data_IF_450482969681
#
_entry.id   IF_450482969681
#
_cell.length_a   1.000
_cell.length_b   1.000
_cell.length_c   1.000
_cell.angle_alpha   90.00
_cell.angle_beta   90.00
_cell.angle_gamma   90.00
#
_symmetry.space_group_name_H-M   'P 1'
#
loop_
_entity.id
_entity.type
_entity.pdbx_description
1 polymer ?
#
# COMPACT_ATOMS: atom_id res chain seq x y z
N UNK A 1 3.46 -13.50 -27.18
CA UNK A 1 2.36 -12.30 -26.73
C UNK A 1 2.57 -12.78 -24.95
N UNK A 2 2.33 -14.28 -24.80
CA UNK A 2 1.47 -14.98 -23.42
C UNK A 2 2.91 -14.83 -22.48
N UNK A 3 4.60 -14.30 -22.64
CA UNK A 3 5.33 -14.26 -22.17
C UNK A 3 5.56 -13.16 -21.01
N UNK A 4 4.76 -11.64 -22.00
CA UNK A 4 4.70 -10.30 -21.34
C UNK A 4 4.40 -10.02 -20.34
N UNK A 5 2.73 -10.76 -20.46
CA UNK A 5 1.21 -10.46 -19.54
C UNK A 5 2.01 -11.35 -18.31
N UNK A 6 2.80 -12.44 -18.72
CA UNK A 6 3.09 -12.97 -17.22
C UNK A 6 4.08 -12.54 -16.10
N UNK A 7 4.88 -11.98 -16.75
CA UNK A 7 6.30 -11.25 -16.50
C UNK A 7 5.61 -9.98 -15.55
N UNK A 8 4.67 -9.16 -16.19
CA UNK A 8 3.92 -7.89 -15.88
C UNK A 8 2.98 -8.43 -14.48
N UNK A 9 2.33 -9.59 -14.60
CA UNK A 9 1.55 -10.33 -13.48
C UNK A 9 2.48 -10.74 -12.20
N UNK A 10 3.75 -11.22 -12.42
CA UNK A 10 4.52 -11.72 -11.64
C UNK A 10 5.53 -10.38 -10.70
N UNK A 11 5.70 -9.79 -11.59
CA UNK A 11 6.34 -7.98 -11.57
C UNK A 11 5.16 -7.40 -10.50
N UNK A 12 4.00 -7.28 -11.32
CA UNK A 12 3.05 -6.08 -10.31
C UNK A 12 2.97 -7.28 -8.74
N UNK A 13 2.46 -8.39 -8.87
CA UNK A 13 2.58 -8.98 -7.46
C UNK A 13 3.74 -8.72 -6.33
N UNK A 14 4.70 -9.29 -7.20
CA UNK A 14 5.83 -8.72 -6.30
C UNK A 14 6.15 -7.53 -5.61
N UNK A 15 5.98 -6.51 -6.56
CA UNK A 15 5.66 -5.49 -6.06
C UNK A 15 5.26 -4.86 -5.01
N UNK A 16 4.20 -5.37 -5.06
CA UNK A 16 3.10 -5.38 -4.17
C UNK A 16 3.19 -6.31 -2.80
N UNK A 17 3.90 -7.19 -3.11
CA UNK A 17 4.35 -7.75 -1.63
C UNK A 17 5.22 -7.02 -0.61
N UNK A 18 6.57 -6.87 -1.86
CA UNK A 18 7.64 -6.20 -1.14
C UNK A 18 7.40 -4.52 -0.74
N UNK A 19 6.11 -3.83 -1.12
CA UNK A 19 5.68 -2.40 -1.01
C UNK A 19 5.06 -2.32 0.57
N UNK A 20 3.99 -3.56 0.36
CA UNK A 20 3.54 -4.08 1.48
C UNK A 20 4.58 -4.65 2.61
N UNK A 21 5.30 -5.37 2.90
CA UNK A 21 6.48 -5.30 3.67
C UNK A 21 7.22 -4.05 3.90
N UNK A 22 7.55 -3.31 3.21
CA UNK A 22 8.11 -2.08 4.02
C UNK A 22 7.12 -1.58 4.63
N UNK A 23 5.72 -1.26 4.38
CA UNK A 23 4.93 -0.69 5.01
C UNK A 23 4.95 -1.22 6.77
N UNK A 24 4.72 -2.72 6.75
CA UNK A 24 4.93 -3.28 8.26
C UNK A 24 5.95 -3.24 8.62
N UNK A 25 7.23 -3.13 7.95
CA UNK A 25 8.78 -2.99 8.38
C UNK A 25 8.84 -1.38 8.96
N UNK A 26 8.25 -0.48 8.19
CA UNK A 26 8.02 0.76 8.83
C UNK A 26 7.30 0.67 9.97
N UNK A 27 6.37 0.17 10.00
CA UNK A 27 5.46 -0.33 11.49
C UNK A 27 6.43 -0.33 12.86
N UNK A 28 7.13 -1.51 12.22
CA UNK A 28 7.62 -1.91 13.44
C UNK A 28 8.86 -1.28 12.92
N UNK A 29 9.52 -0.60 13.33
CA UNK A 29 10.87 -0.10 13.27
C UNK A 29 10.23 1.23 14.29
N UNK A 30 8.95 2.11 13.82
CA UNK A 30 8.41 3.11 14.64
C UNK A 30 7.87 3.04 15.98
N UNK A 31 7.16 1.73 15.90
CA UNK A 31 6.25 1.60 17.03
C UNK A 31 7.57 0.85 17.88
N UNK A 32 8.34 0.29 17.89
CA UNK A 32 9.43 0.02 18.49
C UNK A 32 10.53 1.15 19.13
N UNK A 33 10.34 2.25 18.40
CA UNK A 33 11.35 3.02 18.52
C UNK A 33 11.36 3.97 19.70
N UNK A 34 11.99 4.34 21.03
CA UNK A 34 11.95 4.93 22.03
C UNK A 34 11.77 6.57 22.00
N UNK A 35 11.99 7.03 20.72
CA UNK A 35 12.40 8.34 19.84
C UNK A 35 10.87 8.86 19.21
N UNK A 36 9.97 7.68 19.13
CA UNK A 36 9.17 8.04 18.01
C UNK A 36 7.51 8.84 19.38
N UNK A 37 7.37 9.82 18.58
CA UNK A 37 6.12 10.20 19.42
C UNK A 37 4.65 9.30 19.05
N UNK A 38 3.72 9.73 20.31
CA UNK A 38 2.52 8.91 20.20
C UNK A 38 1.99 9.18 19.04
N UNK A 39 2.03 10.33 18.49
CA UNK A 39 1.22 10.19 16.81
C UNK A 39 1.58 9.96 16.09
N UNK A 40 2.67 9.76 15.34
CA UNK A 40 3.68 8.73 14.11
C UNK A 40 3.56 7.32 14.73
N UNK A 41 3.16 6.72 16.33
CA UNK A 41 2.97 5.40 16.38
C UNK A 41 1.88 4.94 15.83
N UNK A 42 0.83 6.00 16.02
CA UNK A 42 -0.56 5.81 15.48
C UNK A 42 -0.57 5.41 14.21
N UNK A 43 -0.08 6.63 13.72
CA UNK A 43 0.29 6.91 11.91
C UNK A 43 0.81 5.36 11.73
N UNK A 44 2.07 5.18 12.02
CA UNK A 44 2.82 3.66 11.94
C UNK A 44 1.87 2.36 12.51
N UNK A 45 1.18 2.55 12.51
CA UNK A 45 0.04 1.22 13.01
C UNK A 45 -0.92 1.32 11.97
N UNK A 46 -1.58 2.73 11.22
CA UNK A 46 -2.52 2.54 10.53
C UNK A 46 -1.65 2.05 8.96
N UNK A 47 -0.74 2.32 8.96
CA UNK A 47 0.30 2.28 7.99
C UNK A 47 0.46 0.59 7.37
N UNK A 48 1.09 0.13 9.02
CA UNK A 48 1.55 -1.37 9.10
C UNK A 48 -0.22 -2.55 8.24
N UNK A 49 -1.41 -1.70 9.34
CA UNK A 49 -2.40 -2.49 9.08
C UNK A 49 -2.77 -1.94 7.10
N UNK A 50 -2.68 -1.91 6.78
CA UNK A 50 -2.90 -0.84 5.55
C UNK A 50 -1.81 -2.33 4.49
N UNK A 51 -0.62 -2.70 5.12
CA UNK A 51 0.59 -3.20 4.63
C UNK A 51 0.01 -5.03 4.54
N UNK A 52 -0.29 -5.25 5.88
CA UNK A 52 -0.83 -6.52 6.22
C UNK A 52 -2.27 -7.15 5.25
N UNK A 53 -3.39 -6.11 5.21
CA UNK A 53 -4.54 -5.99 4.69
C UNK A 53 -4.45 -6.35 3.14
N UNK A 54 -3.35 -5.59 2.60
CA UNK A 54 -2.63 -5.54 1.22
C UNK A 54 -2.53 -7.26 0.88
N UNK A 55 -1.48 -7.46 1.39
CA UNK A 55 -1.45 -9.07 1.40
C UNK A 55 -1.94 -10.02 1.47
N UNK A 56 -3.32 -9.63 2.64
CA UNK A 56 -4.60 -10.51 2.14
C UNK A 56 -4.79 -10.50 1.10
N UNK A 57 -5.81 -9.31 0.78
CA UNK A 57 -6.48 -9.17 -0.31
C UNK A 57 -5.78 -9.15 -1.58
N UNK A 58 -4.33 -9.91 -1.65
CA UNK A 58 -3.90 -9.97 -2.49
C UNK A 58 -3.54 -11.68 -2.64
N UNK A 59 -3.49 -12.31 -1.64
CA UNK A 59 -3.66 -13.59 -1.24
C UNK A 59 -5.27 -14.28 -1.72
N UNK A 60 -6.05 -13.14 -0.94
CA UNK A 60 -7.90 -13.51 -1.43
C UNK A 60 -8.26 -13.50 -3.10
N UNK A 61 -7.70 -12.44 -3.66
CA UNK A 61 -7.49 -12.50 -5.62
C UNK A 61 -7.12 -13.61 -6.11
N UNK A 62 -5.88 -14.11 -5.14
CA UNK A 62 -4.92 -15.46 -5.96
C UNK A 62 -5.82 -16.29 -5.96
N UNK A 63 -6.81 -17.02 -4.52
CA UNK A 63 -7.86 -17.97 -4.49
C UNK A 63 -8.87 -17.86 -5.13
N UNK A 64 -9.48 -17.01 -5.02
CA UNK A 64 -11.01 -16.73 -5.21
C UNK A 64 -11.44 -16.28 -6.32
N UNK A 65 -10.47 -15.45 -7.25
CA UNK A 65 -10.38 -14.57 -8.56
C UNK A 65 -11.46 -13.45 -8.30
N UNK A 66 -12.03 -13.02 -7.21
CA UNK A 66 -13.32 -12.35 -6.89
C UNK A 66 -12.94 -11.06 -7.16
N UNK A 67 -13.86 -10.75 -8.15
CA UNK A 67 -13.99 -8.61 -8.17
C UNK A 67 -14.17 -8.17 -7.16
N UNK A 68 -14.53 -8.44 -6.18
CA UNK A 68 -14.74 -8.34 -4.87
C UNK A 68 -13.10 -7.52 -3.76
N UNK A 69 -12.45 -8.22 -4.47
CA UNK A 69 -10.79 -7.96 -3.84
C UNK A 69 -10.77 -6.78 -4.61
N UNK A 70 -10.86 -6.61 -5.63
CA UNK A 70 -10.50 -5.69 -6.47
C UNK A 70 -11.04 -4.10 -5.90
N UNK A 71 -12.47 -3.93 -5.36
CA UNK A 71 -13.13 -3.07 -5.14
C UNK A 71 -12.46 -3.13 -3.32
N UNK A 72 -12.23 -4.03 -2.75
CA UNK A 72 -12.03 -4.13 -1.33
C UNK A 72 -10.55 -3.50 -1.07
N UNK A 73 -10.02 -3.81 -2.32
CA UNK A 73 -8.62 -3.27 -1.76
C UNK A 73 -8.39 -1.47 -2.56
N UNK A 74 -9.40 -1.05 -3.53
CA UNK A 74 -9.63 0.30 -3.75
C UNK A 74 -10.17 1.24 -2.69
N UNK A 75 -11.24 0.70 -1.47
CA UNK A 75 -11.18 0.94 -0.42
C UNK A 75 -9.90 1.15 0.73
N UNK A 76 -9.28 0.02 0.63
CA UNK A 76 -8.50 0.36 1.47
C UNK A 76 -6.97 0.99 0.92
N UNK A 77 -7.02 1.33 -0.21
CA UNK A 77 -6.13 2.07 -0.54
C UNK A 77 -6.41 3.56 -0.49
N UNK A 78 -7.75 3.80 -0.67
CA UNK A 78 -8.15 5.11 -0.64
C UNK A 78 -8.24 5.78 0.73
N UNK A 79 -8.48 5.00 1.54
CA UNK A 79 -8.63 4.94 3.20
C UNK A 79 -7.13 5.88 3.76
N UNK A 80 -6.09 4.66 3.01
CA UNK A 80 -4.96 5.09 3.47
C UNK A 80 -4.36 6.05 2.87
N UNK A 81 -4.55 6.73 2.06
CA UNK A 81 -4.01 7.65 1.13
C UNK A 81 -4.69 9.02 2.31
N UNK A 82 -5.77 9.25 2.30
CA UNK A 82 -6.46 10.04 3.45
C UNK A 82 -6.09 10.19 4.53
N UNK A 83 -5.76 8.95 5.21
CA UNK A 83 -4.94 9.26 6.28
C UNK A 83 -3.43 9.69 5.64
N UNK A 84 -2.57 9.41 5.42
CA UNK A 84 -1.38 9.63 4.74
C UNK A 84 -1.37 11.46 4.37
N UNK A 85 -2.42 11.71 4.01
CA UNK A 85 -2.03 13.21 3.40
C UNK A 85 -2.55 14.25 4.65
N UNK A 86 -3.57 13.43 5.72
CA UNK A 86 -3.91 14.34 7.25
C UNK A 86 -2.49 14.12 7.60
N UNK A 87 -1.91 13.37 7.72
CA UNK A 87 -0.34 12.91 8.54
C UNK A 87 0.19 14.39 7.92
N UNK A 88 0.39 14.48 6.18
CA UNK A 88 0.94 15.36 5.75
C UNK A 88 1.09 16.56 5.57
N UNK A 89 -0.32 16.95 5.98
CA UNK A 89 -1.03 18.42 6.11
C UNK A 89 -0.52 18.77 7.99
N UNK A 90 -0.95 18.01 8.82
CA UNK A 90 -0.50 18.46 10.18
C UNK A 90 0.85 18.06 10.59
N UNK A 91 1.86 17.74 10.25
CA UNK A 91 3.08 17.86 10.87
C UNK A 91 4.48 18.76 9.83
N UNK A 92 3.37 19.71 9.00
CA UNK A 92 4.23 20.56 8.27
C UNK A 92 5.29 19.92 7.37
N UNK A 93 5.42 18.64 6.99
CA UNK A 93 6.47 17.61 7.50
C UNK A 93 7.36 18.02 6.39
N UNK A 94 7.52 18.87 5.19
CA UNK A 94 8.54 19.42 4.72
C UNK A 94 8.01 20.72 3.81
N UNK A 95 8.80 21.73 3.36
CA UNK A 95 8.25 22.78 2.71
C UNK A 95 7.89 21.90 1.23
N UNK A 96 6.57 22.52 0.69
CA UNK A 96 5.82 22.87 -0.26
C UNK A 96 5.87 20.68 -0.92
N UNK A 97 6.98 21.14 -1.79
CA UNK A 97 7.36 20.47 -2.85
C UNK A 97 7.80 18.85 -2.25
N UNK A 98 8.69 18.74 -1.20
CA UNK A 98 8.60 16.98 -0.75
C UNK A 98 6.99 16.85 0.06
N UNK A 99 6.55 17.42 0.48
CA UNK A 99 4.99 17.05 0.97
C UNK A 99 4.34 16.10 0.00
N UNK A 100 4.48 17.19 -1.15
CA UNK A 100 3.72 16.77 -2.37
C UNK A 100 4.24 15.71 -2.77
N UNK A 101 5.31 15.47 -3.17
CA UNK A 101 6.21 14.49 -4.21
C UNK A 101 5.77 13.11 -3.00
N UNK A 102 5.98 13.17 -1.85
CA UNK A 102 5.51 12.13 -1.11
C UNK A 102 4.12 11.38 -0.91
N UNK A 103 2.98 12.19 -1.14
CA UNK A 103 1.99 11.97 -1.51
C UNK A 103 1.69 11.19 -3.31
N UNK A 104 2.62 11.67 -4.23
CA UNK A 104 2.06 11.46 -5.20
C UNK A 104 2.85 10.18 -5.33
N UNK A 105 4.29 9.81 -4.99
CA UNK A 105 4.45 8.60 -4.80
C UNK A 105 3.85 7.44 -4.02
N UNK A 106 3.63 7.88 -2.76
CA UNK A 106 2.82 7.29 -2.72
C UNK A 106 1.19 6.67 -3.08
N UNK A 107 0.84 7.56 -3.50
CA UNK A 107 -0.24 7.48 -4.66
C UNK A 107 -0.22 6.52 -5.73
N UNK A 108 1.18 6.68 -6.27
CA UNK A 108 1.37 5.42 -7.71
C UNK A 108 1.49 4.13 -7.20
N UNK A 109 2.36 4.00 -5.85
CA UNK A 109 2.28 2.81 -4.75
C UNK A 109 1.36 2.19 -5.27
N UNK A 110 0.06 2.79 -4.40
CA UNK A 110 -1.46 1.82 -4.14
C UNK A 110 -1.99 1.85 -5.67
N UNK A 111 -1.76 2.49 -6.45
CA UNK A 111 -2.58 2.18 -7.64
C UNK A 111 -1.80 1.11 -7.87
N UNK A 112 -0.69 0.97 -8.35
CA UNK A 112 0.37 -0.33 -8.36
C UNK A 112 -0.12 -1.43 -7.84
N UNK A 113 -0.72 -1.43 -6.27
CA UNK A 113 -0.84 -2.24 -5.52
C UNK A 113 -2.62 -2.99 -6.00
N UNK A 114 -3.51 -1.63 -6.47
CA UNK A 114 -4.66 -2.13 -6.92
C UNK A 114 -4.46 -3.06 -8.31
N UNK A 115 -3.56 -2.38 -9.14
CA UNK A 115 -3.21 -3.11 -10.67
C UNK A 115 -2.75 -4.55 -10.01
N UNK A 116 -2.08 -5.02 -9.34
CA UNK A 116 -1.50 -6.30 -8.51
C UNK A 116 -2.50 -7.20 -8.43
N UNK A 117 -3.71 -6.63 -7.80
CA UNK A 117 -4.53 -7.44 -7.52
C UNK A 117 -5.66 -7.31 -8.42
N UNK A 118 -5.92 -6.44 -9.81
CA UNK A 118 -6.83 -6.73 -10.31
C UNK A 118 -5.91 -8.06 -11.60
N UNK A 119 -5.01 -7.52 -11.90
CA UNK A 119 -4.11 -8.37 -12.53
C UNK A 119 -4.50 -9.78 -11.95
N UNK A 120 -4.27 -9.89 -10.81
CA UNK A 120 -4.59 -11.25 -10.67
C UNK A 120 -5.69 -11.76 -10.59
N UNK A 121 -6.86 -11.24 -10.26
CA UNK A 121 -8.27 -11.86 -10.58
C UNK A 121 -8.38 -12.15 -11.99
N UNK A 122 -8.03 -11.62 -13.21
CA UNK A 122 -8.17 -11.63 -14.08
C UNK A 122 -7.36 -13.03 -15.13
N UNK A 123 -6.73 -13.27 -13.99
CA UNK A 123 -5.34 -14.35 -15.01
C UNK A 123 -6.19 -15.32 -15.43
N UNK A 124 -5.79 -15.97 -16.79
CA UNK A 124 -6.46 -16.91 -16.93
C UNK A 124 -5.96 -18.03 -16.26
#
# INVERSE_FOLDING_TARGET
MISIEKFQLYALMLFSVLSSFLFVFYTVNVYFSDSATTWLKGFAYVTGGYGLLNIYVLSWAWNSRSDWSVKANMLLAGCFLGVFIMNALRDSFYGGLTGVAAVIVLAVVLYMNVQAVKQVCRRD
#
